data_IF_434505145322
#
_entry.id   IF_434505145322
#
_cell.length_a   1.000
_cell.length_b   1.000
_cell.length_c   1.000
_cell.angle_alpha   90.00
_cell.angle_beta   90.00
_cell.angle_gamma   90.00
#
_symmetry.space_group_name_H-M   'P 1'
#
loop_
_entity.id
_entity.type
_entity.pdbx_description
1 polymer ?
#
# COMPACT_ATOMS: atom_id res chain seq x y z
N UNK A 1 39.71 -19.01 -10.46
CA UNK A 1 39.37 -19.00 -11.74
C UNK A 1 39.53 -19.58 -13.29
N UNK A 2 38.59 -20.19 -13.88
CA UNK A 2 38.27 -20.55 -14.62
C UNK A 2 37.72 -20.14 -16.23
N UNK A 3 39.43 -19.42 -16.54
CA UNK A 3 38.97 -18.91 -18.17
C UNK A 3 39.14 -20.52 -19.04
N UNK A 4 38.43 -20.95 -19.34
CA UNK A 4 38.00 -22.25 -20.22
C UNK A 4 38.64 -21.77 -21.66
N UNK A 5 39.91 -21.16 -21.99
CA UNK A 5 40.55 -20.85 -23.71
C UNK A 5 39.94 -22.31 -24.58
N UNK A 6 38.99 -22.74 -24.88
CA UNK A 6 38.38 -23.19 -25.78
C UNK A 6 38.41 -22.57 -27.01
N UNK A 7 39.22 -22.15 -28.51
CA UNK A 7 39.01 -21.75 -29.38
C UNK A 7 37.43 -22.02 -30.12
N UNK A 8 36.85 -21.88 -30.30
CA UNK A 8 35.44 -21.88 -31.03
C UNK A 8 36.18 -21.82 -32.25
N UNK A 9 35.27 -23.12 -33.18
CA UNK A 9 35.57 -22.91 -34.88
C UNK A 9 35.27 -21.75 -35.19
N UNK A 10 35.99 -21.35 -36.63
CA UNK A 10 35.94 -20.20 -36.96
C UNK A 10 34.43 -20.34 -37.58
N UNK A 11 33.41 -19.99 -37.10
CA UNK A 11 31.54 -19.89 -37.71
C UNK A 11 31.78 -18.53 -38.11
N UNK A 12 31.08 -17.97 -38.99
CA UNK A 12 30.38 -16.76 -39.31
C UNK A 12 29.35 -15.85 -37.90
N UNK A 13 30.28 -15.27 -37.61
CA UNK A 13 29.91 -14.53 -36.11
C UNK A 13 28.19 -13.71 -36.44
N UNK A 14 26.74 -14.24 -36.00
CA UNK A 14 26.01 -13.89 -36.16
C UNK A 14 25.83 -12.97 -35.34
N UNK A 15 24.86 -11.38 -35.62
CA UNK A 15 24.54 -10.26 -35.18
C UNK A 15 23.43 -11.32 -33.74
N UNK A 16 23.97 -11.48 -32.90
CA UNK A 16 23.10 -10.98 -31.53
C UNK A 16 22.44 -9.98 -31.46
N UNK A 17 21.34 -9.61 -31.29
CA UNK A 17 20.56 -8.50 -31.03
C UNK A 17 20.36 -8.75 -28.93
N UNK A 18 21.23 -8.63 -28.45
CA UNK A 18 20.69 -8.70 -26.75
C UNK A 18 19.50 -7.21 -26.66
N UNK A 19 18.11 -8.02 -26.47
CA UNK A 19 17.34 -7.18 -25.95
C UNK A 19 17.50 -7.29 -24.47
N UNK A 20 17.74 -6.48 -23.54
CA UNK A 20 17.27 -6.36 -22.15
C UNK A 20 15.70 -5.97 -22.14
N UNK A 21 14.81 -7.10 -21.53
CA UNK A 21 13.84 -6.75 -20.86
C UNK A 21 13.57 -5.67 -19.94
N UNK A 22 12.45 -5.31 -19.10
CA UNK A 22 12.43 -4.62 -17.91
C UNK A 22 12.98 -5.34 -17.13
N UNK A 23 13.76 -6.28 -16.78
CA UNK A 23 14.16 -6.67 -15.88
C UNK A 23 15.59 -6.36 -15.49
N UNK A 24 15.41 -4.97 -14.58
CA UNK A 24 16.40 -4.35 -13.67
C UNK A 24 16.58 -5.00 -12.71
N UNK A 25 17.31 -5.84 -12.09
CA UNK A 25 16.60 -6.02 -10.52
C UNK A 25 16.70 -4.66 -9.87
N UNK A 26 15.46 -5.02 -10.07
CA UNK A 26 14.93 -3.01 -9.09
C UNK A 26 15.13 -3.64 -7.42
N UNK A 27 16.40 -2.50 -7.44
CA UNK A 27 16.58 -2.69 -5.94
C UNK A 27 15.24 -2.65 -5.11
N UNK A 28 14.55 -3.86 -4.50
CA UNK A 28 13.51 -4.03 -3.90
C UNK A 28 13.83 -2.62 -2.70
N UNK A 29 14.61 -2.41 -1.89
CA UNK A 29 14.77 -1.53 -0.36
C UNK A 29 14.88 -0.58 -1.10
N UNK A 30 15.23 0.15 -2.64
CA UNK A 30 14.93 1.63 -3.09
C UNK A 30 13.72 1.54 -2.95
N UNK A 31 12.89 1.31 -4.12
CA UNK A 31 11.89 1.26 -4.56
C UNK A 31 10.32 0.67 -3.50
N UNK A 32 10.84 0.01 -2.42
CA UNK A 32 10.14 0.10 -1.12
C UNK A 32 10.54 1.66 -0.27
N UNK A 33 11.68 2.25 -0.41
CA UNK A 33 12.18 3.62 0.63
C UNK A 33 11.06 4.91 -0.64
N UNK A 34 11.17 4.34 -1.75
CA UNK A 34 10.99 5.59 -2.87
C UNK A 34 9.23 5.40 -2.64
N UNK A 35 8.58 4.34 -2.52
CA UNK A 35 6.93 4.42 -2.39
C UNK A 35 6.59 4.60 -0.97
N UNK A 36 7.34 4.36 0.50
CA UNK A 36 7.05 4.86 1.40
C UNK A 36 7.19 6.05 1.48
N UNK A 37 8.31 6.87 0.89
CA UNK A 37 8.35 8.47 0.92
C UNK A 37 6.68 8.97 0.52
N UNK A 38 6.98 8.35 -0.98
CA UNK A 38 6.00 9.01 -1.72
C UNK A 38 4.51 8.78 -1.16
N UNK A 39 4.25 7.56 -0.61
CA UNK A 39 2.62 8.04 0.37
C UNK A 39 2.87 8.80 1.03
N UNK A 40 3.63 9.11 1.85
CA UNK A 40 4.18 9.00 2.95
C UNK A 40 3.66 11.20 3.00
N UNK A 41 4.61 11.55 1.94
CA UNK A 41 4.43 12.66 1.64
C UNK A 41 2.76 13.59 0.97
N UNK A 42 2.18 12.62 0.24
CA UNK A 42 0.65 12.42 -0.08
C UNK A 42 0.68 12.82 -1.77
N UNK A 43 2.19 12.28 -2.59
CA UNK A 43 2.52 12.27 -3.85
C UNK A 43 1.67 10.82 -4.55
N UNK A 44 1.55 10.04 -3.45
CA UNK A 44 0.98 8.66 -4.11
C UNK A 44 -0.31 8.49 -3.15
N UNK A 45 -1.37 7.54 -4.17
CA UNK A 45 -2.61 7.35 -3.18
C UNK A 45 -2.39 5.98 -2.65
N UNK A 46 -2.56 5.50 -1.84
CA UNK A 46 -2.73 4.13 -1.29
C UNK A 46 -2.68 2.70 -2.11
N UNK A 47 -3.02 3.12 -3.69
CA UNK A 47 -3.76 2.39 -4.77
C UNK A 47 -2.38 2.08 -5.87
N UNK A 48 -1.90 3.56 -5.87
CA UNK A 48 -1.18 3.97 -6.40
C UNK A 48 0.27 2.88 -5.95
N UNK A 49 0.23 3.42 -4.96
CA UNK A 49 1.74 2.50 -4.04
C UNK A 49 1.65 0.80 -3.90
N UNK A 50 0.99 0.59 -3.64
CA UNK A 50 0.45 -0.55 -3.34
C UNK A 50 0.56 -1.92 -5.03
N UNK A 51 -0.02 -0.96 -6.32
CA UNK A 51 0.03 -1.18 -7.39
C UNK A 51 1.94 -0.96 -7.69
N UNK A 52 2.36 -0.24 -7.26
CA UNK A 52 4.07 -0.12 -7.63
C UNK A 52 4.77 -0.74 -6.82
N UNK A 53 4.25 -1.56 -5.87
CA UNK A 53 4.82 -2.82 -5.17
C UNK A 53 4.98 -3.68 -6.02
N UNK A 54 3.26 -4.45 -6.40
CA UNK A 54 2.82 -5.17 -6.89
C UNK A 54 3.91 -5.38 -8.18
N UNK A 55 3.99 -4.22 -9.11
CA UNK A 55 4.84 -4.04 -10.41
C UNK A 55 6.38 -4.30 -10.08
N UNK A 56 7.04 -3.73 -8.74
CA UNK A 56 8.36 -3.94 -8.32
C UNK A 56 8.57 -5.99 -7.64
N UNK A 57 7.68 -6.38 -7.81
CA UNK A 57 7.29 -7.62 -7.36
C UNK A 57 7.88 -8.36 -6.26
N UNK A 58 6.66 -7.38 -5.37
CA UNK A 58 6.52 -7.70 -3.93
C UNK A 58 4.80 -8.61 -3.97
N UNK A 59 5.00 -9.40 -3.17
CA UNK A 59 3.83 -10.78 -3.21
C UNK A 59 2.37 -10.00 -2.93
N UNK A 60 1.78 -9.16 -3.80
CA UNK A 60 0.85 -8.91 -4.25
C UNK A 60 -0.17 -8.84 -4.87
N UNK A 61 -1.43 -10.10 -4.72
CA UNK A 61 -2.32 -10.60 -5.50
C UNK A 61 -3.06 -9.82 -6.27
N UNK A 62 -4.05 -9.48 -5.38
CA UNK A 62 -4.99 -8.28 -5.95
C UNK A 62 -5.01 -6.36 -5.08
N UNK A 63 -4.63 -6.11 -5.76
CA UNK A 63 -4.42 -4.52 -5.38
C UNK A 63 -5.51 -3.89 -5.04
N UNK A 64 -6.52 -4.31 -5.28
CA UNK A 64 -8.27 -3.78 -4.65
C UNK A 64 -8.59 -4.48 -3.96
N UNK A 65 -7.95 -5.88 -3.14
CA UNK A 65 -8.12 -6.83 -2.39
C UNK A 65 -7.40 -6.15 -1.11
N UNK A 66 -6.30 -5.86 -1.44
CA UNK A 66 -5.06 -5.50 -0.73
C UNK A 66 -5.30 -4.43 0.04
N UNK A 67 -5.46 -3.10 -0.85
CA UNK A 67 -6.16 -1.76 -0.29
C UNK A 67 -7.75 -1.91 0.88
N UNK A 68 -8.40 -2.54 0.55
CA UNK A 68 -9.47 -3.08 1.67
C UNK A 68 -9.21 -3.56 2.53
N UNK A 69 -8.36 -4.62 2.40
CA UNK A 69 -7.64 -5.08 3.66
C UNK A 69 -6.97 -3.98 4.50
N UNK A 70 -6.13 -3.53 4.05
CA UNK A 70 -5.73 -2.01 4.78
C UNK A 70 -6.51 -1.27 5.46
N UNK A 71 -7.33 -0.92 4.57
CA UNK A 71 -8.21 0.03 4.88
C UNK A 71 -9.11 -0.02 6.10
N UNK A 72 -9.80 -1.65 5.96
CA UNK A 72 -10.34 -2.08 6.93
C UNK A 72 -9.49 -2.62 7.98
N UNK A 73 -8.16 -3.34 8.19
CA UNK A 73 -7.70 -2.97 9.53
C UNK A 73 -7.65 -2.12 10.25
N UNK A 74 -7.17 -0.70 9.26
CA UNK A 74 -7.08 0.55 9.80
C UNK A 74 -8.28 0.94 10.90
N UNK A 75 -9.83 0.68 10.25
CA UNK A 75 -10.69 0.99 10.94
C UNK A 75 -10.65 0.29 12.17
N UNK A 76 -10.69 -0.97 12.14
CA UNK A 76 -10.70 -1.77 13.08
C UNK A 76 -9.80 -1.43 14.32
N UNK A 77 -8.87 -0.78 14.34
CA UNK A 77 -7.91 -0.75 14.84
C UNK A 77 -8.18 0.74 15.69
N UNK A 78 -8.72 1.91 14.62
CA UNK A 78 -9.42 2.75 15.14
C UNK A 78 -10.69 2.97 16.36
N UNK A 79 -11.17 2.21 15.76
CA UNK A 79 -12.52 1.18 16.33
C UNK A 79 -12.71 0.82 18.41
N UNK A 80 -11.46 0.03 17.72
CA UNK A 80 -10.67 -0.69 19.69
C UNK A 80 -10.36 0.76 20.18
N UNK A 81 -9.50 1.59 19.42
CA UNK A 81 -8.62 2.52 20.20
C UNK A 81 -9.63 3.53 20.45
N UNK A 82 -11.13 4.24 19.74
CA UNK A 82 -12.47 4.95 20.18
C UNK A 82 -13.13 4.25 21.34
N UNK A 83 -13.08 2.58 21.41
CA UNK A 83 -13.57 1.87 23.02
C UNK A 83 -13.17 2.14 23.93
N UNK A 84 -11.48 2.18 23.59
CA UNK A 84 -10.83 2.31 24.75
C UNK A 84 -9.79 3.41 25.62
N UNK A 85 -10.54 4.38 24.42
CA UNK A 85 -10.49 5.87 25.17
C UNK A 85 -11.30 6.77 25.50
N UNK A 86 -12.58 6.59 24.51
CA UNK A 86 -13.52 6.94 24.84
C UNK A 86 -13.57 8.76 23.91
N UNK A 87 -12.40 8.60 23.24
CA UNK A 87 -11.96 9.91 22.78
C UNK A 87 -11.87 9.95 21.27
N UNK A 88 -12.98 10.68 20.73
CA UNK A 88 -13.07 10.70 19.21
C UNK A 88 -11.56 11.36 18.30
N UNK A 89 -11.18 12.35 19.35
CA UNK A 89 -10.15 12.92 18.82
C UNK A 89 -9.00 12.29 18.43
N UNK A 90 -8.33 11.40 19.50
CA UNK A 90 -7.66 10.63 19.08
C UNK A 90 -7.64 9.72 18.24
N UNK A 91 -8.92 9.45 17.85
CA UNK A 91 -9.03 8.26 16.78
C UNK A 91 -8.97 8.89 15.25
N UNK A 92 -9.60 10.35 15.15
CA UNK A 92 -9.14 11.01 13.89
C UNK A 92 -7.84 11.55 13.74
N UNK A 93 -6.88 11.49 14.73
CA UNK A 93 -6.04 11.71 14.66
C UNK A 93 -4.91 10.31 14.12
N UNK A 94 -5.32 9.26 14.94
CA UNK A 94 -4.85 7.94 14.34
C UNK A 94 -5.20 7.35 12.55
N UNK A 95 -6.36 7.93 11.87
CA UNK A 95 -6.83 7.89 10.47
C UNK A 95 -6.25 9.39 9.74
N UNK A 96 -5.25 10.13 10.69
CA UNK A 96 -5.00 11.21 9.80
C UNK A 96 -6.20 12.18 9.27
N UNK A 97 -7.23 12.07 9.89
CA UNK A 97 -8.40 12.93 9.53
C UNK A 97 -8.07 14.15 10.38
N UNK A 98 -8.82 15.43 9.62
CA UNK A 98 -8.46 16.61 9.98
C UNK A 98 -9.35 17.31 11.25
N UNK A 99 -8.88 18.13 12.08
CA UNK A 99 -9.55 18.12 13.39
C UNK A 99 -10.68 18.36 13.21
N UNK A 100 -11.91 17.99 14.09
CA UNK A 100 -13.35 18.13 13.84
C UNK A 100 -13.78 19.62 14.04
N UNK A 101 -14.38 20.13 13.04
CA UNK A 101 -15.14 21.41 13.27
C UNK A 101 -15.76 21.78 14.19
N UNK A 102 -15.62 22.24 14.99
CA UNK A 102 -17.05 22.55 16.40
C UNK A 102 -18.38 23.18 15.63
N UNK A 103 -18.37 23.68 14.57
CA UNK A 103 -19.36 23.53 13.76
C UNK A 103 -20.43 22.65 13.11
N UNK A 104 -19.88 21.51 12.77
CA UNK A 104 -20.40 20.43 12.61
C UNK A 104 -21.31 19.68 13.39
N UNK A 105 -22.70 19.73 13.55
CA UNK A 105 -23.67 19.30 14.60
C UNK A 105 -23.70 17.82 14.58
N UNK A 106 -22.85 16.87 15.84
CA UNK A 106 -22.96 15.74 16.09
C UNK A 106 -24.52 14.90 15.33
N UNK A 107 -24.32 14.19 14.21
CA UNK A 107 -25.58 13.38 14.21
C UNK A 107 -26.20 12.37 15.09
N UNK A 108 -27.40 12.64 15.72
CA UNK A 108 -27.41 11.58 16.89
C UNK A 108 -27.73 10.45 15.90
N UNK A 109 -27.05 9.89 16.61
CA UNK A 109 -27.06 8.12 16.51
C UNK A 109 -28.39 7.85 16.80
N UNK A 110 -29.41 7.46 16.21
CA UNK A 110 -30.83 6.86 16.76
C UNK A 110 -30.95 5.91 17.02
N UNK A 111 -30.23 5.58 18.48
CA UNK A 111 -30.71 4.21 19.59
C UNK A 111 -32.18 4.12 18.73
N UNK A 112 -32.31 3.11 18.35
CA UNK A 112 -33.51 2.54 18.04
C UNK A 112 -34.09 1.71 19.48
N UNK A 113 -34.76 1.97 19.94
CA UNK A 113 -35.45 1.83 21.45
C UNK A 113 -36.84 0.55 20.46
N UNK A 114 -36.82 -0.63 19.87
CA UNK A 114 -37.69 -1.45 20.07
C UNK A 114 -39.13 -0.90 20.80
N UNK A 115 -40.41 -0.18 20.23
CA UNK A 115 -41.73 0.09 21.40
C UNK A 115 -41.82 -1.74 21.86
N UNK A 116 -41.68 -1.79 22.36
CA UNK A 116 -42.38 -3.42 23.32
C UNK A 116 -43.84 -2.65 23.89
N UNK A 117 -44.99 -3.03 22.80
CA UNK A 117 -46.20 -2.33 23.26
C UNK A 117 -47.14 -3.77 23.07
N UNK A 118 -47.81 -4.26 24.18
CA UNK A 118 -48.75 -4.97 24.60
C UNK A 118 -48.79 -6.45 24.21
#
# INVERSE_FOLDING_TARGET
>A
MHQAGQVWPAGESLPARLVWGAHTPTDRTTVLADVVAGYGAGVFSLETAVRMLQEAGYPVKDVAEEVERIQRRAFDQAARLADATGDNAVVREYLGLPKADPGIPSVPLFSGRSASQQ
#
